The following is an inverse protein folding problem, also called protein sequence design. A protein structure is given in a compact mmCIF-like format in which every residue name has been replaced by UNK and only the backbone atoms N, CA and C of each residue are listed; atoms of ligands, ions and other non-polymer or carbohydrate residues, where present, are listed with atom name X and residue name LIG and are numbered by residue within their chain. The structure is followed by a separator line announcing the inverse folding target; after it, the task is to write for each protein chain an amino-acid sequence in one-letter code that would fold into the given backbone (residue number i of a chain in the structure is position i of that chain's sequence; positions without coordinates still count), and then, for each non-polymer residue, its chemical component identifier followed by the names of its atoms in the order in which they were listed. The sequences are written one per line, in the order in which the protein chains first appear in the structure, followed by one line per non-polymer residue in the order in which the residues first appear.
data_IF_680715490183
#
_entry.id   IF_680715490183
#
_cell.length_a   1.000
_cell.length_b   1.000
_cell.length_c   1.000
_cell.angle_alpha   90.00
_cell.angle_beta   90.00
_cell.angle_gamma   90.00
#
_symmetry.space_group_name_H-M   'P 1'
#
loop_
_entity.id
_entity.type
_entity.pdbx_description
1 polymer ?
#
# COMPACT_ATOMS: atom_id res chain seq x y z
N UNK A 1 3.37 -2.13 14.71
CA UNK A 1 2.83 -3.12 13.54
C UNK A 1 3.26 -2.87 12.51
N UNK A 2 2.86 -3.78 11.65
CA UNK A 2 3.08 -3.40 10.07
C UNK A 2 1.93 -3.98 8.85
N UNK A 3 1.77 -3.00 7.73
CA UNK A 3 0.12 -2.82 7.25
C UNK A 3 0.81 -2.86 6.03
N UNK A 4 -0.42 -3.58 5.18
CA UNK A 4 -0.55 -3.74 3.62
C UNK A 4 -2.22 -3.15 3.54
N UNK A 5 -2.24 -2.24 2.52
CA UNK A 5 -3.98 -1.85 2.35
C UNK A 5 -3.58 -1.28 0.94
N UNK A 6 -4.85 -1.97 0.45
CA UNK A 6 -4.82 -1.80 -1.01
C UNK A 6 -6.62 -1.17 -1.18
N UNK A 7 -6.23 0.56 -1.62
CA UNK A 7 -8.06 0.67 -2.44
C UNK A 7 -8.38 -0.37 -3.73
N UNK A 8 -9.53 -0.93 -3.87
CA UNK A 8 -9.79 -1.60 -4.73
C UNK A 8 -11.88 -1.22 -5.39
N UNK A 9 -11.37 -0.75 -6.98
CA UNK A 9 -13.47 -0.98 -7.43
C UNK A 9 -13.32 -2.10 -7.68
N UNK A 10 -14.58 -2.89 -7.23
CA UNK A 10 -14.70 -4.12 -7.53
C UNK A 10 -16.19 -3.76 -8.61
N UNK A 11 -16.07 -4.41 -9.87
CA UNK A 11 -17.17 -4.27 -10.69
C UNK A 11 -18.08 -5.31 -10.40
N UNK A 12 -18.17 -6.58 -10.32
CA UNK A 12 -18.73 -7.30 -9.78
C UNK A 12 -18.74 -8.12 -8.71
N UNK A 13 -19.38 -8.44 -7.74
CA UNK A 13 -19.47 -9.26 -6.28
C UNK A 13 -18.95 -10.68 -6.91
N UNK A 14 -17.55 -10.83 -5.67
CA UNK A 14 -16.85 -11.78 -5.85
C UNK A 14 -16.36 -11.80 -5.01
N UNK A 15 -15.68 -13.31 -5.25
CA UNK A 15 -14.45 -13.42 -3.71
C UNK A 15 -12.96 -12.70 -3.93
N UNK A 16 -12.27 -12.20 -2.55
CA UNK A 16 -10.78 -11.95 -2.72
C UNK A 16 -10.57 -13.30 -1.73
N UNK A 17 -9.52 -13.56 -1.54
CA UNK A 17 -8.73 -14.72 -1.50
C UNK A 17 -7.27 -14.48 -1.76
N UNK A 18 -6.82 -15.38 -0.60
CA UNK A 18 -5.20 -15.10 -0.12
C UNK A 18 -4.82 -15.99 0.49
N UNK A 19 -3.26 -17.16 0.10
CA UNK A 19 -2.79 -17.72 1.21
C UNK A 19 -2.21 -16.81 2.24
N UNK A 20 -2.07 -17.64 3.61
CA UNK A 20 -1.60 -16.90 5.04
C UNK A 20 -0.83 -18.07 5.72
N UNK A 21 0.76 -17.66 6.37
CA UNK A 21 0.94 -18.64 7.38
C UNK A 21 1.72 -17.25 8.56
N UNK A 22 1.35 -17.92 9.62
CA UNK A 22 1.63 -16.87 10.97
C UNK A 22 2.04 -17.86 11.64
N UNK A 23 3.71 -17.59 12.29
CA UNK A 23 4.47 -18.01 13.36
C UNK A 23 4.63 -16.67 14.01
N UNK A 24 4.05 -16.97 15.50
CA UNK A 24 3.69 -15.78 16.18
C UNK A 24 3.15 -16.18 17.78
N UNK A 25 3.64 -15.52 18.87
CA UNK A 25 3.35 -15.56 20.20
C UNK A 25 1.86 -15.95 20.23
N UNK A 26 1.77 -17.13 20.76
CA UNK A 26 0.13 -17.55 21.43
C UNK A 26 0.34 -18.32 23.00
N UNK A 27 -0.30 -17.94 23.88
CA UNK A 27 -0.09 -17.85 25.41
C UNK A 27 -1.38 -19.38 25.27
N UNK A 28 -0.78 -20.17 26.89
CA UNK A 28 -1.14 -21.59 27.40
C UNK A 28 -2.08 -21.73 27.39
N UNK A 29 -3.02 -20.80 26.92
CA UNK A 29 -4.80 -20.66 26.78
C UNK A 29 -5.61 -20.32 25.55
N UNK A 30 -4.84 -20.48 24.63
CA UNK A 30 -4.92 -19.94 23.32
C UNK A 30 -5.15 -18.93 23.11
N UNK A 31 -4.96 -17.82 24.28
CA UNK A 31 -4.54 -16.31 24.09
C UNK A 31 -3.88 -15.74 22.47
N UNK A 32 -3.69 -15.17 21.83
CA UNK A 32 -2.95 -14.75 20.95
C UNK A 32 -3.18 -13.38 21.14
N UNK A 33 -1.21 -13.01 21.58
CA UNK A 33 -0.46 -12.12 21.36
C UNK A 33 -0.40 -11.20 20.02
N UNK A 34 0.20 -11.86 19.77
CA UNK A 34 0.62 -11.12 18.27
C UNK A 34 -0.11 -12.12 17.03
N UNK A 35 -0.51 -11.00 16.18
CA UNK A 35 -1.38 -12.10 14.80
C UNK A 35 -1.30 -10.93 13.62
N UNK A 36 -1.83 -11.31 12.94
CA UNK A 36 -2.50 -10.96 11.05
C UNK A 36 -3.65 -11.15 11.70
N UNK A 37 -4.35 -9.29 11.49
CA UNK A 37 -5.56 -9.65 11.00
C UNK A 37 -6.10 -9.07 9.66
N UNK A 38 -7.25 -9.51 9.04
CA UNK A 38 -7.77 -8.98 7.35
C UNK A 38 -8.54 -8.22 7.45
N UNK A 39 -9.00 -6.97 6.93
CA UNK A 39 -9.74 -6.16 6.85
C UNK A 39 -10.76 -5.90 5.94
N UNK A 40 -11.82 -5.80 5.60
CA UNK A 40 -12.87 -4.96 4.18
C UNK A 40 -13.34 -3.76 5.38
N UNK A 41 -13.09 -3.10 4.69
CA UNK A 41 -13.59 -1.62 4.82
C UNK A 41 -13.57 -1.09 6.59
N UNK A 42 -12.66 -1.63 7.05
CA UNK A 42 -12.82 -1.92 8.79
C UNK A 42 -13.18 -2.46 9.25
N UNK A 43 -14.22 -3.55 8.81
CA UNK A 43 -14.24 -4.64 9.55
C UNK A 43 -13.72 -5.70 9.42
N UNK A 44 -13.28 -6.57 10.69
CA UNK A 44 -12.45 -7.51 10.54
C UNK A 44 -12.85 -8.73 10.29
N UNK A 45 -12.53 -9.48 9.30
CA UNK A 45 -12.95 -10.70 8.48
C UNK A 45 -12.30 -11.78 8.98
N UNK A 46 -10.96 -11.47 9.89
CA UNK A 46 -10.22 -12.92 10.23
C UNK A 46 -9.15 -12.18 11.18
N UNK A 47 -8.37 -13.07 11.88
CA UNK A 47 -7.38 -12.85 12.96
C UNK A 47 -6.77 -14.24 12.85
N UNK A 48 -5.49 -14.35 12.59
CA UNK A 48 -4.62 -15.28 12.48
C UNK A 48 -3.43 -14.94 13.93
N UNK A 49 -3.39 -16.17 14.72
CA UNK A 49 -1.93 -16.00 15.64
C UNK A 49 -1.64 -17.25 15.78
N UNK A 50 -0.34 -17.65 16.57
CA UNK A 50 0.13 -18.64 16.99
C UNK A 50 0.96 -19.40 15.46
N UNK A 51 0.96 -20.84 15.87
CA UNK A 51 1.67 -21.66 14.83
C UNK A 51 0.66 -21.89 14.02
N UNK A 52 0.79 -21.50 12.82
CA UNK A 52 -0.33 -21.79 11.93
C UNK A 52 0.52 -21.70 10.67
N UNK A 53 0.15 -23.11 9.86
CA UNK A 53 0.91 -23.51 8.21
C UNK A 53 0.08 -22.83 7.33
N UNK A 54 0.66 -22.65 6.00
CA UNK A 54 -0.46 -21.67 5.09
C UNK A 54 -1.74 -22.59 4.64
N UNK A 55 -2.35 -21.50 4.72
CA UNK A 55 -3.78 -22.15 4.95
C UNK A 55 -4.68 -20.74 3.74
N UNK A 56 -5.41 -21.60 2.94
CA UNK A 56 -6.44 -20.43 2.01
C UNK A 56 -7.48 -19.71 3.05
N UNK A 57 -7.74 -18.50 2.67
CA UNK A 57 -8.43 -17.62 3.42
C UNK A 57 -9.66 -17.00 1.92
N UNK A 58 -10.77 -17.07 2.27
CA UNK A 58 -11.68 -16.49 0.96
C UNK A 58 -12.88 -15.66 1.43
N UNK A 59 -13.27 -14.10 1.39
CA UNK A 59 -14.33 -14.00 1.73
C UNK A 59 -15.02 -12.88 0.55
N UNK A 60 -16.67 -13.53 0.63
CA UNK A 60 -17.50 -12.37 -0.52
C UNK A 60 -16.74 -10.96 -0.23
N UNK A 61 -17.16 -10.75 -1.61
CA UNK A 61 -17.19 -8.81 -1.49
C UNK A 61 -18.25 -8.69 -2.51
N UNK A 62 -18.92 -7.20 -2.38
CA UNK A 62 -20.07 -6.85 -2.80
C UNK A 62 -19.38 -6.07 -4.08
N UNK A 63 -20.03 -5.42 -5.23
CA UNK A 63 -20.08 -4.39 -6.18
C UNK A 63 -19.76 -3.59 -4.86
N UNK A 64 -18.83 -2.36 -5.86
CA UNK A 64 -18.09 -0.98 -5.16
C UNK A 64 -17.17 -0.76 -4.71
N UNK A 65 -16.75 0.64 -4.29
CA UNK A 65 -15.40 0.72 -3.78
C UNK A 65 -15.52 0.35 -2.45
N UNK A 66 -13.45 -0.48 -2.15
CA UNK A 66 -13.34 -1.24 -0.73
C UNK A 66 -12.27 -1.35 -0.35
N UNK A 67 -11.71 -1.14 0.79
CA UNK A 67 -10.51 -1.29 1.07
C UNK A 67 -10.05 -2.47 1.76
N UNK A 68 -8.97 -3.19 1.41
CA UNK A 68 -8.64 -4.38 1.41
C UNK A 68 -7.45 -4.16 2.08
N UNK A 69 -7.20 -4.65 3.78
CA UNK A 69 -6.59 -3.95 4.71
C UNK A 69 -5.84 -5.29 5.34
N UNK A 70 -4.13 -5.83 5.53
CA UNK A 70 -3.81 -7.21 6.26
C UNK A 70 -2.62 -6.04 7.16
N UNK A 71 -2.94 -6.74 8.64
CA UNK A 71 -1.94 -5.70 9.99
C UNK A 71 -1.35 -6.66 10.40
N UNK A 72 -0.55 -6.63 10.52
CA UNK A 72 0.46 -7.61 11.93
C UNK A 72 0.72 -6.78 13.00
N UNK A 73 0.42 -7.12 14.32
CA UNK A 73 0.23 -6.72 15.08
C UNK A 73 1.13 -7.09 16.73
N UNK A 74 2.26 -6.77 17.29
CA UNK A 74 2.48 -7.23 18.39
C UNK A 74 2.13 -6.45 19.71
N UNK A 75 2.35 -7.50 20.73
CA UNK A 75 2.18 -6.94 21.96
C UNK A 75 3.25 -5.95 22.54
N UNK A 76 3.28 -5.91 23.76
CA UNK A 76 4.98 -4.86 24.22
C UNK A 76 5.68 -6.12 25.00
N UNK A 77 5.36 -7.23 24.92
CA UNK A 77 6.11 -8.31 25.80
C UNK A 77 6.18 -9.79 25.08
N UNK A 78 7.32 -10.21 25.28
CA UNK A 78 7.52 -11.55 24.46
C UNK A 78 7.90 -11.77 22.85
N UNK A 79 8.48 -12.80 22.79
CA UNK A 79 8.31 -13.52 21.10
C UNK A 79 8.45 -14.79 20.92
N UNK A 80 7.73 -15.27 20.21
CA UNK A 80 7.85 -16.69 19.94
C UNK A 80 8.08 -16.92 18.75
N UNK A 81 8.08 -18.35 18.34
CA UNK A 81 8.33 -18.45 16.89
C UNK A 81 8.91 -17.69 16.02
N UNK A 82 8.82 -17.40 14.88
CA UNK A 82 9.67 -16.13 13.52
C UNK A 82 8.96 -14.82 13.67
N UNK A 83 7.55 -14.89 14.90
CA UNK A 83 7.70 -13.38 15.14
C UNK A 83 6.88 -12.68 14.16
N UNK A 84 6.73 -13.55 12.68
CA UNK A 84 6.35 -12.71 12.30
C UNK A 84 4.96 -13.61 11.26
N UNK A 85 4.06 -12.84 10.26
CA UNK A 85 3.24 -13.45 9.46
C UNK A 85 3.43 -13.20 7.30
N UNK A 86 3.19 -14.31 7.00
CA UNK A 86 3.19 -14.20 5.24
C UNK A 86 2.17 -14.13 4.43
N UNK A 87 1.88 -13.46 3.52
CA UNK A 87 0.45 -13.41 2.94
C UNK A 87 1.11 -13.65 1.23
N UNK A 88 0.60 -14.77 0.35
CA UNK A 88 0.74 -15.09 -0.81
C UNK A 88 -0.52 -14.98 -1.21
N UNK A 89 -0.29 -15.07 -2.84
CA UNK A 89 -1.57 -15.74 -3.74
C UNK A 89 -2.97 -14.88 -3.64
N UNK A 90 -2.63 -13.57 -3.50
CA UNK A 90 -3.62 -12.22 -3.48
C UNK A 90 -4.41 -13.01 -4.40
N UNK A 91 -5.63 -13.20 -4.57
CA UNK A 91 -6.40 -12.84 -5.80
C UNK A 91 -7.63 -11.91 -5.62
N UNK A 92 -7.92 -11.06 -6.18
CA UNK A 92 -8.82 -9.90 -6.19
C UNK A 92 -9.84 -10.40 -6.80
N UNK A 93 -11.21 -10.14 -6.83
CA UNK A 93 -12.23 -10.13 -7.48
C UNK A 93 -12.56 -9.07 -8.46
N UNK A 94 -13.42 -9.52 -9.49
CA UNK A 94 -13.17 -8.58 -10.55
C UNK A 94 -13.15 -7.39 -10.69
N UNK A 95 -12.53 -6.47 -10.50
CA UNK A 95 -12.42 -5.02 -10.34
C UNK A 95 -11.02 -4.44 -11.12
N UNK A 96 -10.45 -3.01 -10.28
CA UNK A 96 -9.43 -2.73 -11.07
C UNK A 96 -9.07 -1.79 -9.58
N UNK A 97 -7.65 -1.66 -9.77
CA UNK A 97 -7.50 -0.63 -8.17
C UNK A 97 -8.05 0.77 -8.84
N UNK A 98 -8.74 1.80 -8.17
CA UNK A 98 -8.77 3.29 -8.76
C UNK A 98 -7.16 4.04 -9.44
N UNK A 99 -8.00 4.30 -10.49
CA UNK A 99 -7.04 4.94 -10.95
C UNK A 99 -6.38 6.14 -9.53
N UNK A 100 -4.48 5.55 -9.43
CA UNK A 100 -4.14 6.79 -8.90
C UNK A 100 -4.11 8.23 -9.46
N UNK A 101 -4.72 8.68 -9.10
CA UNK A 101 -5.07 10.52 -9.32
C UNK A 101 -3.41 10.99 -9.26
N UNK A 102 -2.50 11.15 -9.82
CA UNK A 102 -1.14 11.74 -9.87
C UNK A 102 -1.49 12.83 -11.32
N UNK A 103 -1.35 14.17 -10.73
CA UNK A 103 -0.97 15.24 -11.26
C UNK A 103 0.26 15.00 -11.33
N UNK A 104 0.95 14.44 -12.31
CA UNK A 104 2.68 14.59 -12.49
C UNK A 104 2.82 15.69 -12.68
N UNK A 105 4.33 15.91 -12.37
CA UNK A 105 4.87 17.45 -12.28
C UNK A 105 3.82 18.57 -11.20
N UNK A 106 3.12 17.84 -10.39
CA UNK A 106 2.42 18.75 -9.27
C UNK A 106 2.63 18.05 -7.99
N UNK A 107 4.43 18.79 -7.47
CA UNK A 107 4.86 17.67 -6.32
C UNK A 107 4.57 18.19 -5.25
N UNK A 108 3.98 19.83 -4.88
CA UNK A 108 3.16 20.33 -3.83
C UNK A 108 1.73 20.32 -4.01
N UNK A 109 1.15 19.45 -4.72
CA UNK A 109 -0.17 18.91 -4.55
C UNK A 109 -1.05 19.99 -4.62
N UNK A 110 -0.78 21.52 -5.15
CA UNK A 110 -1.69 22.65 -4.62
C UNK A 110 -2.34 22.81 -6.30
N UNK A 111 -2.65 21.91 -7.20
CA UNK A 111 -3.67 21.45 -8.30
C UNK A 111 -2.55 22.49 -9.66
N UNK A 112 -1.61 23.05 -9.81
CA UNK A 112 -0.81 23.55 -10.37
C UNK A 112 0.36 23.44 -10.98
N UNK A 113 0.84 22.71 -11.90
CA UNK A 113 2.09 22.61 -12.19
C UNK A 113 3.09 23.87 -12.35
N UNK A 114 4.41 24.51 -11.59
CA UNK A 114 4.38 25.87 -11.43
C UNK A 114 5.89 25.32 -11.22
N UNK A 115 7.01 26.53 -10.87
CA UNK A 115 8.44 26.77 -10.30
C UNK A 115 8.68 26.43 -8.83
N UNK A 116 7.68 26.40 -8.07
CA UNK A 116 7.75 25.38 -7.16
C UNK A 116 8.00 23.91 -7.03
N UNK A 117 7.42 23.46 -8.31
CA UNK A 117 7.22 21.90 -8.29
C UNK A 117 9.02 21.56 -8.61
N UNK A 118 9.46 22.34 -9.66
CA UNK A 118 10.25 22.12 -10.49
C UNK A 118 11.71 22.53 -9.47
N UNK A 119 11.29 23.46 -8.24
CA UNK A 119 12.31 23.10 -7.38
C UNK A 119 12.42 22.25 -6.22
N UNK A 120 11.39 21.79 -6.18
CA UNK A 120 11.19 20.53 -5.39
C UNK A 120 11.73 19.21 -5.86
N UNK A 121 11.76 19.13 -7.32
CA UNK A 121 12.35 18.21 -7.74
C UNK A 121 13.91 18.09 -7.50
N UNK A 122 14.28 19.66 -8.11
CA UNK A 122 15.52 19.51 -8.15
C UNK A 122 16.58 19.63 -7.08
N UNK A 123 15.27 20.13 -5.84
CA UNK A 123 16.30 19.81 -4.32
C UNK A 123 16.44 18.28 -4.36
N UNK A 124 15.33 17.39 -4.78
CA UNK A 124 14.74 16.06 -4.32
C UNK A 124 16.20 15.17 -5.26
N UNK A 125 16.20 15.69 -6.28
CA UNK A 125 17.29 15.35 -7.45
C UNK A 125 19.04 15.56 -7.01
N UNK A 126 19.16 16.51 -5.88
CA UNK A 126 20.59 17.22 -5.94
C UNK A 126 20.65 16.68 -3.86
N UNK A 127 19.45 15.42 -3.61
CA UNK A 127 19.85 14.55 -2.29
C UNK A 127 19.65 16.08 -0.98
N UNK A 128 18.65 16.62 -1.38
CA UNK A 128 18.43 18.00 -1.10
C UNK A 128 17.09 17.64 0.10
N UNK A 129 16.45 17.20 -0.52
CA UNK A 129 14.90 16.72 0.46
C UNK A 129 14.30 15.45 0.15
N UNK A 130 13.64 15.20 0.33
CA UNK A 130 12.84 13.45 0.92
C UNK A 130 11.52 13.83 0.77
N UNK A 131 11.32 13.11 -0.63
CA UNK A 131 10.06 12.87 -1.75
C UNK A 131 9.10 12.03 -0.94
N UNK A 132 8.28 12.27 -0.25
CA UNK A 132 6.96 11.17 0.30
C UNK A 132 6.67 10.16 -1.27
N UNK A 133 5.99 9.16 -0.82
CA UNK A 133 5.90 8.03 -1.98
C UNK A 133 4.92 8.89 -3.23
N UNK A 134 3.95 9.81 -2.71
CA UNK A 134 3.04 10.25 -3.81
C UNK A 134 3.65 11.11 -4.28
N UNK A 135 5.13 12.37 -3.91
CA UNK A 135 5.63 12.87 -4.24
C UNK A 135 6.37 12.57 -5.51
N UNK A 136 7.06 11.17 -5.26
CA UNK A 136 8.33 10.25 -6.10
C UNK A 136 7.37 10.19 -7.53
N UNK A 137 5.99 9.57 -7.27
CA UNK A 137 5.11 8.84 -8.79
C UNK A 137 4.90 10.45 -8.92
N UNK A 138 4.33 11.42 -8.81
CA UNK A 138 4.39 12.83 -9.52
C UNK A 138 5.65 13.09 -9.86
N UNK A 139 6.73 13.31 -9.52
CA UNK A 139 8.05 13.38 -10.53
C UNK A 139 8.51 12.59 -10.93
N UNK A 140 8.29 11.43 -11.29
CA UNK A 140 8.84 10.65 -12.35
C UNK A 140 7.99 10.62 -13.53
N UNK A 141 7.99 11.40 -14.24
CA UNK A 141 6.83 11.99 -15.36
C UNK A 141 6.85 11.12 -16.17
N UNK A 142 8.62 10.40 -16.76
CA UNK A 142 8.93 9.74 -17.35
C UNK A 142 8.39 8.06 -16.95
N UNK A 143 7.97 7.64 -15.55
CA UNK A 143 7.15 6.53 -15.35
C UNK A 143 8.96 5.42 -15.63
N UNK A 144 10.25 5.80 -15.81
CA UNK A 144 11.17 5.00 -14.92
C UNK A 144 11.75 4.09 -14.32
N UNK A 145 10.86 4.93 -13.16
CA UNK A 145 11.42 4.34 -12.02
C UNK A 145 12.57 5.20 -11.11
N UNK A 146 12.87 6.06 -11.43
CA UNK A 146 13.62 7.24 -11.38
C UNK A 146 13.72 8.95 -11.36
N UNK A 147 13.98 9.94 -9.91
CA UNK A 147 13.15 10.96 -10.10
C UNK A 147 14.96 11.79 -10.36
N UNK A 148 15.24 12.33 -11.94
CA UNK A 148 16.41 12.63 -12.46
C UNK A 148 16.06 14.04 -13.19
N UNK A 149 17.19 14.54 -13.94
CA UNK A 149 17.07 15.63 -14.86
C UNK A 149 16.18 15.66 -16.00
N UNK A 150 15.83 14.29 -16.48
CA UNK A 150 14.91 14.08 -17.51
C UNK A 150 13.46 14.75 -17.22
N UNK A 151 12.98 13.90 -16.19
CA UNK A 151 11.48 14.39 -15.54
C UNK A 151 11.68 15.72 -15.35
N UNK A 152 12.77 16.66 -14.80
CA UNK A 152 13.05 17.90 -14.30
C UNK A 152 12.51 18.87 -16.04
N UNK A 153 13.23 18.31 -16.82
CA UNK A 153 12.88 18.77 -18.21
C UNK A 153 11.55 18.65 -18.66
N UNK A 154 10.92 17.74 -18.42
CA UNK A 154 9.53 17.29 -19.09
C UNK A 154 8.60 17.66 -18.28
N UNK A 155 8.95 18.39 -16.68
CA UNK A 155 8.25 19.20 -15.81
C UNK A 155 8.33 20.65 -16.63
N UNK A 156 9.68 21.13 -16.94
CA UNK A 156 9.51 22.63 -17.55
C UNK A 156 8.50 22.48 -19.39
N UNK A 157 8.59 21.73 -19.35
CA UNK A 157 7.90 21.46 -20.76
C UNK A 157 6.54 21.62 -20.70
N UNK A 158 6.12 21.17 -19.53
CA UNK A 158 4.46 21.30 -19.17
C UNK A 158 4.24 22.76 -18.80
N UNK A 159 5.30 23.17 -18.42
CA UNK A 159 4.62 24.24 -17.57
C UNK A 159 4.43 25.34 -19.03
N UNK A 160 5.65 25.67 -20.01
CA UNK A 160 5.14 25.90 -21.35
C UNK A 160 4.47 25.77 -22.05
N UNK A 161 3.46 24.24 -22.23
CA UNK A 161 2.47 23.81 -22.93
C UNK A 161 1.21 24.55 -22.77
N UNK A 162 1.27 25.12 -21.60
CA UNK A 162 0.12 25.85 -21.17
C UNK A 162 -0.45 27.13 -21.57
#
# INVERSE_FOLDING_TARGET
FSEISVEYNVMNSGSISFAAKVSSEQGNSGTIYDHLTFYIDGEQMTLLGGELDWNEYSFMVSAGQHTFRWVYEKDTAGSSGDDCAWIDRIIFPPGSIPPLNIDFGDLNQDGNINVLDIVLTVSSVLGHGNLNGEQLLSADVNMDGKVDVIDITMIIDMLFAN
#
